data_IF_665356227158
#
_entry.id   IF_665356227158
#
_cell.length_a   1.000
_cell.length_b   1.000
_cell.length_c   1.000
_cell.angle_alpha   90.00
_cell.angle_beta   90.00
_cell.angle_gamma   90.00
#
_symmetry.space_group_name_H-M   'P 1'
#
loop_
_entity.id
_entity.type
_entity.pdbx_description
1 polymer ?
#
# COMPACT_ATOMS: atom_id res chain seq x y z
N UNK A 1 18.87 5.72 25.11
CA UNK A 1 20.16 6.42 24.53
C UNK A 1 19.13 7.18 22.96
N UNK A 2 18.51 8.81 23.32
CA UNK A 2 18.19 9.22 22.46
C UNK A 2 18.90 9.73 21.15
N UNK A 3 18.56 8.73 20.25
CA UNK A 3 19.27 9.14 18.95
C UNK A 3 19.02 10.55 18.00
N UNK A 4 19.10 11.19 18.12
CA UNK A 4 18.45 12.37 17.60
C UNK A 4 18.56 11.85 16.03
N UNK A 5 18.19 11.67 15.45
CA UNK A 5 17.73 11.24 13.84
C UNK A 5 17.81 12.77 13.16
N UNK A 6 18.75 13.12 12.97
CA UNK A 6 18.98 14.06 12.12
C UNK A 6 17.88 13.81 11.17
N UNK A 7 17.30 15.16 10.38
CA UNK A 7 16.39 15.33 9.43
C UNK A 7 16.69 15.50 8.24
N UNK A 8 18.01 14.91 8.08
CA UNK A 8 18.65 15.18 6.85
C UNK A 8 18.07 13.99 5.48
N UNK A 9 17.58 13.09 5.50
CA UNK A 9 16.60 12.79 4.46
C UNK A 9 15.70 13.31 3.52
N UNK A 10 15.06 13.84 4.18
CA UNK A 10 14.17 15.36 3.39
C UNK A 10 14.94 16.74 3.03
N UNK A 11 15.70 16.82 3.98
CA UNK A 11 16.17 18.23 3.59
C UNK A 11 17.79 18.39 2.56
N UNK A 12 18.68 17.71 2.57
CA UNK A 12 19.84 17.50 1.44
C UNK A 12 19.58 16.43 0.03
N UNK A 13 18.18 16.01 0.23
CA UNK A 13 18.52 14.70 -0.74
C UNK A 13 17.79 15.13 -2.09
N UNK A 14 17.22 16.02 -2.36
CA UNK A 14 16.10 16.35 -3.40
C UNK A 14 16.93 16.02 -4.62
N UNK A 15 17.94 16.12 -4.93
CA UNK A 15 19.19 15.03 -5.99
C UNK A 15 18.84 13.94 -6.06
N UNK A 16 18.79 13.08 -5.27
CA UNK A 16 18.46 11.74 -4.82
C UNK A 16 17.77 11.45 -5.58
N UNK A 17 16.09 11.95 -5.11
CA UNK A 17 14.88 11.60 -5.00
C UNK A 17 14.75 11.87 -6.80
N UNK A 18 14.96 13.22 -7.49
CA UNK A 18 15.31 13.33 -8.71
C UNK A 18 16.02 12.63 -9.70
N UNK A 19 17.07 11.96 -8.79
CA UNK A 19 17.68 11.11 -9.78
C UNK A 19 16.96 9.36 -10.12
N UNK A 20 16.44 8.95 -8.86
CA UNK A 20 15.58 7.94 -8.61
C UNK A 20 14.23 7.66 -9.80
N UNK A 21 13.90 8.88 -9.32
CA UNK A 21 12.72 8.98 -10.00
C UNK A 21 13.05 9.12 -11.66
N UNK A 22 13.84 9.88 -11.92
CA UNK A 22 14.23 10.15 -13.80
C UNK A 22 14.83 8.45 -14.23
N UNK A 23 15.41 7.54 -13.28
CA UNK A 23 16.01 6.17 -13.48
C UNK A 23 14.66 5.29 -13.85
N UNK A 24 13.87 5.59 -13.01
CA UNK A 24 12.48 4.57 -12.82
C UNK A 24 12.17 5.08 -13.77
N UNK A 25 11.76 6.41 -14.58
CA UNK A 25 11.26 7.01 -15.51
C UNK A 25 11.78 6.13 -16.86
N UNK A 26 13.31 6.28 -17.15
CA UNK A 26 13.64 5.86 -18.25
C UNK A 26 13.75 3.95 -18.68
N UNK A 27 13.43 3.53 -17.86
CA UNK A 27 13.07 1.99 -17.48
C UNK A 27 11.76 1.70 -17.84
N UNK A 28 10.97 2.99 -17.06
CA UNK A 28 9.43 2.45 -17.56
C UNK A 28 9.73 2.99 -19.41
N UNK A 29 9.71 4.35 -19.71
CA UNK A 29 9.67 4.78 -21.28
C UNK A 29 10.06 3.64 -21.85
N UNK A 30 11.58 2.78 -21.70
CA UNK A 30 11.28 1.78 -22.41
C UNK A 30 10.40 0.46 -22.41
N UNK A 31 9.37 0.65 -21.84
CA UNK A 31 8.46 -0.37 -21.35
C UNK A 31 6.65 -0.19 -21.77
N UNK A 32 6.97 1.57 -22.21
CA UNK A 32 5.78 1.99 -22.51
C UNK A 32 5.10 1.30 -23.51
N UNK A 33 5.49 1.02 -24.27
CA UNK A 33 4.71 0.92 -26.00
C UNK A 33 4.42 -0.65 -26.04
N UNK A 34 4.33 -1.35 -25.25
CA UNK A 34 3.72 -2.96 -24.86
C UNK A 34 2.39 -2.92 -25.05
N UNK A 35 1.51 -3.86 -25.62
CA UNK A 35 0.03 -3.87 -25.14
C UNK A 35 -0.37 -4.28 -24.08
N UNK A 36 -1.35 -3.99 -23.54
CA UNK A 36 -1.83 -4.12 -21.94
C UNK A 36 -2.45 -6.17 -22.15
N UNK A 37 -2.27 -6.45 -21.31
CA UNK A 37 -1.84 -8.06 -21.11
C UNK A 37 -2.80 -8.41 -19.39
N UNK A 38 -3.37 -9.54 -19.33
CA UNK A 38 -3.96 -10.60 -18.33
C UNK A 38 -4.84 -9.07 -17.49
N UNK A 39 -4.37 -9.50 -16.18
CA UNK A 39 -4.81 -8.15 -15.27
C UNK A 39 -4.68 -6.56 -15.51
N UNK A 40 -3.87 -5.96 -16.11
CA UNK A 40 -3.44 -5.03 -16.39
C UNK A 40 -4.58 -4.91 -17.39
N UNK A 41 -5.46 -5.20 -18.10
CA UNK A 41 -6.42 -4.76 -19.28
C UNK A 41 -7.52 -4.67 -17.78
N UNK A 42 -7.85 -5.31 -17.15
CA UNK A 42 -8.93 -5.28 -16.04
C UNK A 42 -9.02 -3.79 -15.15
N UNK A 43 -7.80 -3.35 -15.22
CA UNK A 43 -7.62 -2.34 -14.18
C UNK A 43 -7.46 -1.05 -14.87
N UNK A 44 -7.12 -1.05 -16.36
CA UNK A 44 -7.15 0.23 -17.28
C UNK A 44 -8.37 0.68 -17.97
N UNK A 45 -9.72 -0.74 -17.90
CA UNK A 45 -10.64 -0.19 -18.45
C UNK A 45 -11.53 0.08 -17.40
N UNK A 46 -11.62 -0.28 -16.30
CA UNK A 46 -12.53 0.03 -14.74
C UNK A 46 -12.73 1.19 -15.01
N UNK A 47 -11.14 2.12 -14.70
CA UNK A 47 -11.56 3.70 -14.88
C UNK A 47 -11.79 4.80 -15.87
N UNK A 48 -11.24 3.58 -17.42
CA UNK A 48 -12.40 4.08 -18.48
C UNK A 48 -13.47 4.11 -18.60
N UNK A 49 -14.63 3.13 -18.20
CA UNK A 49 -15.67 3.03 -17.91
C UNK A 49 -16.51 3.73 -16.75
N UNK A 50 -15.33 4.34 -15.54
CA UNK A 50 -16.44 5.18 -14.91
C UNK A 50 -15.96 6.62 -15.90
N UNK A 51 -15.20 6.90 -16.32
CA UNK A 51 -15.03 8.31 -17.32
C UNK A 51 -16.14 8.14 -17.98
N UNK A 52 -16.59 7.13 -18.67
CA UNK A 52 -17.64 7.27 -19.91
C UNK A 52 -19.24 6.88 -19.53
N UNK A 53 -19.43 6.43 -18.30
CA UNK A 53 -20.86 6.38 -17.44
C UNK A 53 -21.14 7.52 -16.56
N UNK A 54 -20.08 7.99 -16.33
CA UNK A 54 -20.16 9.35 -14.90
C UNK A 54 -20.16 8.32 -13.54
N UNK A 55 -19.68 7.13 -13.63
CA UNK A 55 -20.35 6.55 -12.20
C UNK A 55 -18.78 6.39 -11.53
N UNK A 56 -18.85 7.44 -10.94
CA UNK A 56 -17.69 7.28 -9.27
C UNK A 56 -17.67 6.63 -8.24
N UNK A 57 -19.00 6.10 -8.23
CA UNK A 57 -19.77 5.44 -7.00
C UNK A 57 -19.50 3.66 -7.40
N UNK A 58 -20.10 3.53 -8.60
CA UNK A 58 -19.79 1.76 -8.52
C UNK A 58 -18.53 1.44 -9.93
N UNK A 59 -17.89 0.70 -9.46
CA UNK A 59 -16.94 0.63 -10.16
C UNK A 59 -17.74 -0.95 -11.44
N UNK A 60 -17.27 -0.70 -12.77
CA UNK A 60 -17.64 -1.52 -13.89
C UNK A 60 -16.95 -1.97 -14.54
N UNK A 61 -16.88 -3.30 -15.04
CA UNK A 61 -15.62 -4.24 -15.89
C UNK A 61 -16.76 -5.00 -17.14
N UNK A 62 -16.32 -4.25 -18.65
CA UNK A 62 -17.21 -4.83 -19.56
C UNK A 62 -18.49 -4.32 -19.29
N UNK A 63 -19.19 -3.36 -18.77
CA UNK A 63 -20.02 -2.90 -18.32
C UNK A 63 -21.36 -3.50 -17.22
N UNK A 64 -20.48 -4.42 -16.54
CA UNK A 64 -20.50 -5.42 -15.17
C UNK A 64 -20.37 -4.88 -14.57
N UNK A 65 -21.31 -5.07 -13.28
CA UNK A 65 -21.03 -4.34 -11.94
C UNK A 65 -19.95 -4.90 -11.29
N UNK A 66 -18.89 -4.52 -10.98
CA UNK A 66 -17.28 -4.89 -10.61
C UNK A 66 -17.30 -4.72 -8.77
N UNK A 67 -18.08 -5.63 -7.71
CA UNK A 67 -17.85 -5.27 -6.82
C UNK A 67 -16.89 -5.93 -5.76
N UNK A 68 -15.80 -6.02 -6.19
CA UNK A 68 -15.21 -6.96 -5.67
C UNK A 68 -13.42 -6.16 -5.21
N UNK A 69 -13.44 -5.35 -5.76
CA UNK A 69 -12.33 -3.93 -5.28
C UNK A 69 -12.80 -2.38 -4.81
N UNK A 70 -12.80 -1.70 -3.71
CA UNK A 70 -12.80 -0.32 -3.46
C UNK A 70 -12.32 0.77 -4.77
N UNK A 71 -12.44 1.57 -4.88
CA UNK A 71 -12.10 2.34 -6.11
C UNK A 71 -11.35 3.60 -5.94
N UNK A 72 -10.16 3.63 -5.17
CA UNK A 72 -8.86 4.67 -4.73
C UNK A 72 -8.23 4.88 -5.83
N UNK A 73 -7.27 3.71 -6.65
CA UNK A 73 -6.57 3.41 -7.48
C UNK A 73 -7.31 3.80 -8.53
N UNK A 74 -8.53 3.19 -8.94
CA UNK A 74 -9.18 3.41 -10.12
C UNK A 74 -9.45 4.76 -10.01
N UNK A 75 -9.67 5.55 -9.07
CA UNK A 75 -10.42 7.38 -9.13
C UNK A 75 -9.21 7.90 -9.69
N UNK A 76 -8.07 7.30 -9.24
CA UNK A 76 -6.91 8.28 -9.19
C UNK A 76 -6.34 7.61 -10.83
N UNK A 77 -6.45 6.58 -11.09
CA UNK A 77 -6.33 6.01 -12.78
C UNK A 77 -7.27 7.31 -13.65
N UNK A 78 -8.42 7.06 -13.22
CA UNK A 78 -9.50 8.25 -14.34
C UNK A 78 -9.34 9.01 -13.58
N UNK A 79 -8.90 9.98 -13.67
CA UNK A 79 -8.21 11.37 -13.08
C UNK A 79 -7.07 11.57 -13.79
N UNK A 80 -6.48 10.70 -13.58
CA UNK A 80 -5.12 10.66 -14.96
C UNK A 80 -5.48 10.83 -15.87
N UNK A 81 -6.48 9.63 -16.74
CA UNK A 81 -6.86 9.63 -18.22
C UNK A 81 -7.59 11.05 -18.48
N UNK A 82 -8.67 11.63 -17.53
CA UNK A 82 -8.94 12.85 -18.22
C UNK A 82 -8.19 14.02 -18.21
N UNK A 83 -6.68 13.87 -17.38
CA UNK A 83 -5.52 14.96 -18.17
C UNK A 83 -5.35 14.51 -19.05
N UNK A 84 -4.63 13.55 -19.01
CA UNK A 84 -3.76 12.60 -20.06
C UNK A 84 -4.16 12.03 -21.22
N UNK A 85 -5.29 11.57 -21.18
CA UNK A 85 -6.05 11.18 -22.16
C UNK A 85 -6.19 9.60 -22.02
N UNK A 86 -7.07 8.55 -22.51
CA UNK A 86 -7.35 6.91 -22.17
C UNK A 86 -6.23 6.52 -23.42
N UNK A 87 -4.76 6.18 -22.19
CA UNK A 87 -3.74 5.47 -23.27
C UNK A 87 -3.33 4.25 -21.81
N UNK A 88 -3.10 3.16 -22.81
CA UNK A 88 -2.04 1.83 -21.76
C UNK A 88 -1.11 2.97 -20.56
N UNK A 89 -0.58 3.67 -21.08
CA UNK A 89 0.79 4.08 -20.62
C UNK A 89 0.37 4.96 -19.61
N UNK A 90 -0.97 5.72 -19.12
CA UNK A 90 -1.38 7.02 -18.43
C UNK A 90 -1.98 5.50 -16.95
N UNK A 91 -2.32 4.61 -17.21
CA UNK A 91 -2.73 3.89 -16.43
C UNK A 91 -1.15 2.97 -15.40
N UNK A 92 -0.43 2.48 -16.53
CA UNK A 92 0.90 2.13 -15.83
C UNK A 92 1.89 3.36 -15.13
N UNK A 93 1.64 4.50 -15.90
CA UNK A 93 1.91 6.03 -14.96
C UNK A 93 1.32 6.08 -13.20
N UNK A 94 0.45 5.74 -13.14
CA UNK A 94 -0.72 5.81 -11.79
C UNK A 94 0.31 4.95 -11.13
N UNK A 95 -0.06 3.75 -11.35
CA UNK A 95 0.62 2.62 -10.80
C UNK A 95 2.22 3.06 -10.38
N UNK A 96 3.20 3.52 -11.50
CA UNK A 96 4.48 3.85 -11.05
C UNK A 96 4.55 4.61 -9.79
N UNK A 97 3.96 5.83 -10.15
CA UNK A 97 3.69 7.26 -8.94
C UNK A 97 3.51 6.62 -7.83
N UNK A 98 2.21 5.69 -7.42
CA UNK A 98 2.24 5.12 -6.23
C UNK A 98 3.30 3.95 -5.70
N UNK A 99 4.22 3.09 -6.91
CA UNK A 99 5.23 2.20 -6.27
C UNK A 99 6.76 3.31 -5.83
N UNK A 100 7.26 4.64 -6.35
CA UNK A 100 8.06 5.28 -6.15
C UNK A 100 7.24 5.76 -4.87
N UNK A 101 5.92 6.09 -4.82
CA UNK A 101 5.26 7.19 -3.13
C UNK A 101 6.19 5.90 -2.26
N UNK A 102 5.82 4.56 -2.31
CA UNK A 102 5.85 3.78 -1.89
C UNK A 102 7.34 3.75 -0.97
N UNK A 103 8.20 3.80 -2.63
CA UNK A 103 9.58 3.80 -1.77
C UNK A 103 10.24 4.86 -1.30
N UNK A 104 9.17 6.53 -1.54
CA UNK A 104 10.05 7.54 -0.57
C UNK A 104 9.10 7.04 0.76
N UNK A 105 8.47 6.91 1.06
CA UNK A 105 7.59 6.88 2.20
C UNK A 105 8.80 5.46 3.20
N UNK A 106 8.87 4.47 2.70
CA UNK A 106 10.00 3.48 3.03
C UNK A 106 11.00 4.13 3.73
N UNK A 107 11.58 4.83 2.90
CA UNK A 107 13.07 5.73 2.76
C UNK A 107 12.55 6.33 4.21
N UNK A 108 11.70 7.08 4.23
CA UNK A 108 11.17 8.10 5.44
C UNK A 108 11.31 6.69 6.54
N UNK A 109 10.03 6.41 6.70
CA UNK A 109 10.32 5.52 7.47
C UNK A 109 11.73 4.56 8.21
N UNK A 110 12.23 3.92 7.58
CA UNK A 110 13.83 3.66 7.49
C UNK A 110 14.59 4.68 7.84
N UNK A 111 14.67 5.50 7.60
CA UNK A 111 15.26 7.07 7.91
C UNK A 111 15.20 7.47 9.57
N UNK A 112 13.81 7.35 9.75
CA UNK A 112 13.40 7.84 10.86
C UNK A 112 13.75 6.94 11.85
N UNK A 113 14.21 5.42 11.67
CA UNK A 113 14.66 4.41 12.56
C UNK A 113 15.71 3.96 12.22
N UNK A 114 16.92 4.28 11.18
CA UNK A 114 18.05 4.07 11.59
C UNK A 114 18.95 4.74 11.31
N UNK A 115 18.52 6.45 10.52
CA UNK A 115 19.46 7.27 10.03
C UNK A 115 19.27 7.40 8.22
N UNK A 116 19.31 8.69 8.16
CA UNK A 116 19.29 8.79 6.59
C UNK A 116 20.09 7.85 5.38
N UNK A 117 20.91 7.18 5.70
CA UNK A 117 21.67 6.33 5.08
C UNK A 117 21.10 5.38 5.05
N UNK A 118 20.35 5.05 5.86
CA UNK A 118 19.63 3.51 6.15
C UNK A 118 17.65 3.78 5.23
N UNK A 119 17.40 5.09 5.14
CA UNK A 119 16.46 5.66 4.21
C UNK A 119 16.45 5.06 3.17
N UNK A 120 17.67 5.87 2.62
CA UNK A 120 18.14 5.99 1.41
C UNK A 120 18.68 4.56 0.63
N UNK A 121 18.74 4.01 1.02
CA UNK A 121 19.33 1.79 1.34
C UNK A 121 18.02 1.02 1.02
N UNK A 122 16.88 1.13 2.36
CA UNK A 122 15.70 0.94 1.99
C UNK A 122 14.60 1.46 0.67
N UNK A 123 14.52 2.60 0.14
CA UNK A 123 13.65 3.00 -0.41
C UNK A 123 14.24 2.78 -1.91
N UNK A 124 16.02 2.77 -2.06
CA UNK A 124 16.37 2.03 -3.71
C UNK A 124 16.25 -0.14 -3.56
N UNK A 125 16.58 -0.24 -2.63
CA UNK A 125 16.03 -2.03 -2.38
C UNK A 125 14.78 -2.04 -2.83
N UNK A 126 13.53 -1.99 -2.00
CA UNK A 126 12.46 -1.46 -2.61
C UNK A 126 12.03 -1.24 -4.06
N UNK A 127 12.98 -0.83 -4.71
CA UNK A 127 12.41 -0.35 -6.02
C UNK A 127 13.12 -1.62 -6.98
N UNK A 128 14.46 -1.97 -6.34
CA UNK A 128 14.92 -2.88 -7.02
C UNK A 128 14.73 -4.34 -6.92
N UNK A 129 13.74 -4.49 -5.53
CA UNK A 129 13.19 -5.83 -5.43
C UNK A 129 12.45 -6.36 -6.78
N UNK A 130 12.85 -7.64 -7.55
CA UNK A 130 12.41 -8.07 -8.51
C UNK A 130 11.00 -8.29 -9.16
N UNK A 131 10.32 -8.19 -7.87
CA UNK A 131 8.62 -8.08 -7.48
C UNK A 131 8.38 -6.79 -8.09
N UNK A 132 8.42 -5.92 -7.17
CA UNK A 132 8.25 -4.24 -7.50
C UNK A 132 8.89 -4.11 -9.01
N UNK A 133 9.84 -4.19 -8.82
CA UNK A 133 10.29 -3.70 -10.68
C UNK A 133 9.65 -4.29 -11.49
N UNK A 134 9.19 -5.20 -11.61
CA UNK A 134 8.66 -6.23 -12.78
C UNK A 134 6.75 -5.81 -12.52
N UNK A 135 6.40 -5.52 -11.33
CA UNK A 135 4.46 -5.29 -11.51
C UNK A 135 4.55 -3.99 -11.08
N UNK A 136 5.52 -3.27 -10.84
CA UNK A 136 5.50 -1.38 -10.98
C UNK A 136 5.22 -0.69 -12.15
N UNK A 137 5.64 -1.86 -13.59
CA UNK A 137 5.61 -1.61 -14.67
C UNK A 137 4.12 -1.87 -15.33
N UNK A 138 3.10 -2.43 -14.82
CA UNK A 138 1.82 -2.84 -15.03
C UNK A 138 1.07 -1.81 -14.85
N UNK A 139 -0.42 -2.04 -15.25
CA UNK A 139 -1.49 -1.03 -14.62
C UNK A 139 -2.12 -1.88 -13.75
N UNK A 140 -1.48 -2.08 -12.17
CA UNK A 140 -1.50 -2.95 -11.32
C UNK A 140 -2.07 -1.82 -10.32
N UNK A 141 -3.16 -2.45 -9.44
CA UNK A 141 -3.73 -1.66 -8.17
C UNK A 141 -2.88 -1.71 -6.44
N UNK A 142 -1.95 -2.39 -6.79
CA UNK A 142 -1.18 -3.03 -5.26
C UNK A 142 -0.28 -2.46 -4.79
N UNK A 143 0.38 -1.21 -5.52
CA UNK A 143 1.20 -0.26 -5.44
C UNK A 143 0.28 1.03 -4.20
N UNK A 144 -0.79 1.00 -4.91
CA UNK A 144 -1.88 1.64 -4.28
C UNK A 144 -1.75 1.56 -2.73
N UNK A 145 -2.51 0.64 -2.60
CA UNK A 145 -2.67 -0.13 -1.12
C UNK A 145 -0.90 0.06 -0.39
N UNK A 146 0.02 -0.62 -1.12
CA UNK A 146 1.41 -0.54 -0.32
C UNK A 146 1.91 0.56 0.15
N UNK A 147 1.63 1.84 -0.73
CA UNK A 147 1.93 2.85 0.07
C UNK A 147 0.94 3.47 1.10
N UNK A 148 -0.15 3.08 0.89
CA UNK A 148 -1.18 3.70 2.04
C UNK A 148 -0.89 2.97 3.30
N UNK A 149 -0.24 1.45 3.31
CA UNK A 149 -0.01 1.02 4.41
C UNK A 149 1.28 1.33 4.91
N UNK A 150 2.10 2.04 4.17
CA UNK A 150 3.56 2.61 4.57
C UNK A 150 3.25 3.81 5.16
N UNK A 151 2.20 4.68 4.56
CA UNK A 151 2.12 6.13 4.85
C UNK A 151 1.81 6.12 6.17
N UNK A 152 0.47 5.35 6.56
CA UNK A 152 -0.01 4.42 7.94
C UNK A 152 0.77 4.41 8.92
N UNK A 153 1.51 3.38 8.73
CA UNK A 153 3.06 2.95 9.43
C UNK A 153 3.87 4.22 9.66
N UNK A 154 4.35 4.80 8.60
CA UNK A 154 5.42 5.65 8.95
C UNK A 154 4.69 6.83 9.72
N UNK A 155 3.21 7.36 9.53
CA UNK A 155 3.14 8.04 11.02
C UNK A 155 2.58 7.29 11.98
N UNK A 156 2.10 6.10 12.08
CA UNK A 156 2.16 5.31 13.36
C UNK A 156 3.56 5.70 14.11
N UNK A 157 4.63 5.47 13.35
CA UNK A 157 5.89 5.18 14.01
C UNK A 157 6.59 6.67 14.51
N UNK A 158 6.36 7.87 13.62
CA UNK A 158 6.56 8.86 14.12
C UNK A 158 5.28 9.16 15.46
N UNK A 159 4.08 8.78 14.80
CA UNK A 159 3.29 9.76 16.69
C UNK A 159 3.92 9.25 17.21
N UNK A 160 4.27 7.32 17.80
CA UNK A 160 4.45 6.73 19.09
C UNK A 160 6.28 7.50 19.68
N UNK A 161 6.80 7.83 18.74
CA UNK A 161 8.38 8.73 19.23
C UNK A 161 7.89 10.24 19.62
N UNK A 162 7.20 11.07 18.94
CA UNK A 162 6.76 12.61 18.92
C UNK A 162 5.86 12.95 19.30
N UNK A 163 5.08 12.14 19.76
CA UNK A 163 3.84 12.45 20.67
C UNK A 163 2.67 13.31 19.42
N UNK A 164 2.83 13.97 18.31
CA UNK A 164 2.45 15.00 17.49
C UNK A 164 1.06 14.30 17.26
N UNK A 165 -0.25 15.06 17.70
CA UNK A 165 -1.82 15.08 16.75
C UNK A 165 -1.67 13.84 15.31
N UNK A 166 -0.54 15.66 14.76
CA UNK A 166 -1.17 15.41 13.35
C UNK A 166 -0.78 13.94 12.71
N UNK A 167 0.40 13.00 13.19
CA UNK A 167 0.73 12.11 12.29
C UNK A 167 -0.21 11.16 13.00
N UNK A 168 -0.85 10.85 14.31
CA UNK A 168 -2.06 10.26 15.04
C UNK A 168 -3.26 10.17 13.47
N UNK A 169 -3.35 11.35 12.91
CA UNK A 169 -4.77 11.76 11.74
C UNK A 169 -4.18 11.22 10.94
N UNK A 170 -2.72 11.52 10.55
CA UNK A 170 -2.35 10.68 9.21
C UNK A 170 -2.29 9.60 9.09
N UNK A 171 -2.26 8.90 10.54
CA UNK A 171 -2.09 7.15 10.54
C UNK A 171 -3.48 6.52 10.08
N UNK A 172 -4.45 7.85 11.03
CA UNK A 172 -6.15 7.37 10.72
C UNK A 172 -6.90 7.58 8.89
N UNK A 173 -6.31 8.63 8.53
CA UNK A 173 -5.98 8.97 6.81
C UNK A 173 -5.52 7.81 6.11
N UNK A 174 -4.05 7.42 6.55
CA UNK A 174 -3.50 5.91 5.76
C UNK A 174 -4.45 4.65 5.66
N UNK A 175 -4.89 4.86 6.94
CA UNK A 175 -5.85 2.98 7.23
C UNK A 175 -7.23 3.25 6.36
N UNK A 176 -7.62 4.48 6.36
CA UNK A 176 -8.98 4.55 5.74
C UNK A 176 -8.78 4.71 3.93
N UNK A 177 -7.35 5.49 3.48
CA UNK A 177 -6.97 4.84 1.95
C UNK A 177 -6.75 3.99 1.73
N UNK A 178 -6.27 3.01 2.38
CA UNK A 178 -5.89 1.51 2.62
C UNK A 178 -7.03 0.82 2.00
N UNK A 179 -7.75 1.33 3.53
CA UNK A 179 -9.48 0.32 3.41
C UNK A 179 -10.25 0.39 1.74
N UNK A 180 -9.70 2.10 0.76
CA UNK A 180 -10.40 2.87 -0.26
C UNK A 180 -9.21 1.93 -1.30
N UNK A 181 -8.28 1.17 -1.08
CA UNK A 181 -7.56 0.72 -1.90
C UNK A 181 -7.92 -0.63 -2.02
N UNK A 182 -7.86 -1.64 -0.97
CA UNK A 182 -8.38 -3.00 -0.77
C UNK A 182 -9.34 -3.55 0.05
N UNK A 183 -9.97 -2.97 0.51
CA UNK A 183 -10.95 -3.01 1.47
C UNK A 183 -10.45 -3.63 3.10
N UNK A 184 -10.96 -4.43 3.35
CA UNK A 184 -10.79 -4.72 5.27
C UNK A 184 -9.36 -5.04 5.31
N UNK A 185 -8.91 -5.69 4.49
CA UNK A 185 -7.74 -6.17 4.78
C UNK A 185 -6.49 -4.98 4.47
N UNK A 186 -6.90 -3.75 3.90
CA UNK A 186 -5.82 -2.74 4.01
C UNK A 186 -5.85 -1.93 4.92
N UNK A 187 -7.19 -2.09 5.55
CA UNK A 187 -7.44 -1.59 7.12
C UNK A 187 -6.92 -2.43 8.16
N UNK A 188 -6.45 -4.08 7.94
CA UNK A 188 -6.58 -4.37 8.55
C UNK A 188 -4.97 -5.10 8.95
N UNK A 189 -4.28 -4.74 7.77
CA UNK A 189 -2.98 -5.07 8.05
C UNK A 189 -2.02 -4.50 9.10
N UNK A 190 -2.36 -3.12 8.74
CA UNK A 190 -1.32 -1.78 9.30
C UNK A 190 -1.90 -1.47 10.34
N UNK A 191 -3.18 -1.36 11.19
CA UNK A 191 -3.31 -1.77 11.95
C UNK A 191 -3.46 -3.09 13.13
N UNK A 192 -3.26 -4.29 12.65
CA UNK A 192 -2.60 -5.38 12.89
C UNK A 192 -1.14 -4.84 13.66
N UNK A 193 -0.25 -4.48 12.72
CA UNK A 193 0.99 -4.28 12.97
C UNK A 193 1.32 -3.13 13.70
N UNK A 194 0.57 -2.08 14.05
CA UNK A 194 0.40 -1.21 15.29
C UNK A 194 0.00 -1.41 16.36
N UNK A 195 -0.70 -2.87 16.27
CA UNK A 195 -1.41 -3.22 17.54
C UNK A 195 -0.33 -4.34 18.12
N UNK A 196 -0.09 -5.22 16.90
CA UNK A 196 1.34 -6.04 17.84
C UNK A 196 2.80 -5.13 18.58
N UNK A 197 3.13 -4.37 17.44
CA UNK A 197 3.80 -3.50 18.18
C UNK A 197 3.90 -2.54 19.64
N UNK A 198 2.58 -2.40 19.46
CA UNK A 198 2.01 -1.68 20.98
C UNK A 198 2.37 -3.04 22.18
N UNK A 199 1.70 -3.70 21.74
CA UNK A 199 1.63 -5.49 22.59
C UNK A 199 3.41 -6.13 23.14
N UNK A 200 4.12 -6.00 21.86
CA UNK A 200 5.80 -6.34 21.87
C UNK A 200 6.31 -5.43 22.57
N UNK A 201 5.83 -3.91 22.44
CA UNK A 201 7.02 -3.00 23.24
C UNK A 201 6.63 -3.07 24.88
N UNK A 202 5.40 -3.65 25.44
CA UNK A 202 4.87 -3.77 26.47
C UNK A 202 4.08 -2.30 26.46
N UNK A 203 3.95 -1.28 25.51
CA UNK A 203 3.29 -0.18 25.90
C UNK A 203 1.67 -0.31 25.50
N UNK A 204 0.87 -1.59 25.43
CA UNK A 204 -0.54 -1.77 25.45
C UNK A 204 -1.57 -0.61 26.00
N UNK A 205 -0.83 -0.27 27.50
CA UNK A 205 -1.91 0.86 28.18
C UNK A 205 -1.77 2.10 27.11
N UNK A 206 -1.39 2.39 26.38
CA UNK A 206 -1.03 3.69 25.56
C UNK A 206 -2.04 3.82 24.04
N UNK A 207 -2.75 2.50 24.01
CA UNK A 207 -3.90 2.28 23.04
C UNK A 207 -4.96 3.46 23.44
N UNK A 208 -5.43 3.23 24.67
CA UNK A 208 -6.05 4.86 24.75
C UNK A 208 -5.82 6.10 24.24
N UNK A 209 -4.56 6.59 24.22
CA UNK A 209 -3.99 7.44 23.19
C UNK A 209 -4.29 8.08 21.95
N UNK A 210 -4.79 6.74 21.34
CA UNK A 210 -4.71 6.59 19.98
C UNK A 210 -6.63 7.08 20.07
N UNK A 211 -7.48 6.98 20.73
CA UNK A 211 -8.40 7.60 20.99
C UNK A 211 -8.63 9.14 20.84
N UNK A 212 -8.92 9.74 19.53
CA UNK A 212 -8.70 10.75 18.85
C UNK A 212 -9.94 10.89 17.93
N UNK A 213 -10.86 12.00 18.46
CA UNK A 213 -11.85 11.83 17.93
C UNK A 213 -11.42 12.76 16.35
N UNK A 214 -11.06 13.14 16.26
CA UNK A 214 -10.47 14.00 14.99
C UNK A 214 -10.06 13.10 13.82
N UNK A 215 -9.20 11.90 14.68
CA UNK A 215 -8.70 11.08 13.67
C UNK A 215 -9.68 9.95 13.33
N UNK A 216 -10.38 9.54 14.49
CA UNK A 216 -11.74 8.33 14.13
C UNK A 216 -12.87 9.16 13.00
N UNK A 217 -13.09 10.39 12.65
CA UNK A 217 -13.85 11.51 11.77
C UNK A 217 -12.90 10.43 10.98
N UNK A 218 -11.60 11.37 10.34
CA UNK A 218 -10.70 11.25 9.51
C UNK A 218 -11.12 9.96 8.59
N UNK A 219 -10.34 8.96 9.68
CA UNK A 219 -10.81 6.92 9.03
C UNK A 219 -12.35 7.02 8.77
N UNK A 220 -13.50 7.43 9.38
CA UNK A 220 -14.59 7.50 9.26
C UNK A 220 -15.03 7.93 7.68
N UNK A 221 -14.86 8.78 7.01
CA UNK A 221 -14.71 9.46 6.23
C UNK A 221 -13.71 8.81 4.54
N UNK A 222 -12.92 7.88 5.35
CA UNK A 222 -11.98 7.33 4.36
C UNK A 222 -13.13 5.93 3.88
N UNK A 223 -13.83 5.59 5.11
CA UNK A 223 -14.24 4.49 5.22
C UNK A 223 -16.03 4.34 4.50
N UNK A 224 -16.77 5.40 5.25
CA UNK A 224 -18.15 4.87 5.64
C UNK A 224 -18.71 5.97 4.06
N UNK A 225 -18.22 6.78 3.18
CA UNK A 225 -19.19 7.47 2.30
C UNK A 225 -19.03 6.55 1.03
N UNK A 226 -17.99 5.78 0.51
CA UNK A 226 -18.35 4.80 -0.09
C UNK A 226 -19.12 3.71 -0.01
N UNK A 227 -19.08 3.11 1.03
CA UNK A 227 -19.28 1.91 1.56
C UNK A 227 -20.94 2.40 1.38
N UNK A 228 -21.40 3.08 2.24
CA UNK A 228 -22.82 3.79 2.29
C UNK A 228 -23.42 4.01 1.40
N UNK A 229 -22.71 4.52 0.00
CA UNK A 229 -23.06 4.84 -0.85
C UNK A 229 -23.47 3.77 -1.75
N UNK A 230 -22.50 2.75 -2.13
CA UNK A 230 -22.41 1.21 -2.58
C UNK A 230 -23.23 0.46 -2.24
N UNK A 231 -24.16 0.40 -0.80
CA UNK A 231 -24.74 0.17 -0.21
C UNK A 231 -26.23 0.51 -0.30
N UNK A 232 -26.28 1.50 -0.21
CA UNK A 232 -27.42 2.16 -0.68
C UNK A 232 -28.28 1.56 -2.41
N UNK A 233 -27.33 1.84 -2.91
CA UNK A 233 -27.45 1.88 -4.84
C UNK A 233 -27.47 0.18 -5.35
N UNK A 234 -27.08 -0.91 -4.18
CA UNK A 234 -26.96 -2.25 -4.45
C UNK A 234 -26.90 -3.06 -2.85
N UNK A 235 -28.07 -3.56 -2.75
CA UNK A 235 -28.38 -4.19 -1.82
C UNK A 235 -27.31 -5.81 -0.96
N UNK A 236 -27.42 -5.95 -2.24
CA UNK A 236 -25.88 -7.32 -2.61
C UNK A 236 -24.91 -6.86 -2.74
N UNK A 237 -24.18 -6.13 -2.61
CA UNK A 237 -23.02 -5.66 -2.58
C UNK A 237 -22.40 -5.87 -1.25
N UNK A 238 -22.91 -5.79 0.35
CA UNK A 238 -22.16 -6.06 1.44
C UNK A 238 -22.08 -7.29 1.39
N UNK A 239 -22.82 -8.34 1.01
CA UNK A 239 -22.63 -9.86 0.91
C UNK A 239 -21.59 -9.92 -0.21
N UNK A 240 -21.62 -9.57 -0.96
CA UNK A 240 -20.29 -9.66 -2.22
C UNK A 240 -18.97 -9.09 -1.98
N UNK A 241 -19.00 -7.78 -1.36
CA UNK A 241 -17.95 -7.49 -0.95
C UNK A 241 -16.90 -7.61 0.31
N UNK A 242 -17.87 -7.85 1.58
CA UNK A 242 -17.76 -8.55 2.78
C UNK A 242 -17.43 -9.71 2.98
N UNK A 243 -18.32 -10.25 2.66
CA UNK A 243 -19.09 -11.98 2.49
C UNK A 243 -17.94 -12.92 1.88
N UNK A 244 -17.80 -12.50 0.43
CA UNK A 244 -17.40 -13.66 -0.61
C UNK A 244 -16.09 -12.53 -0.63
N UNK A 245 -15.66 -11.59 -0.86
CA UNK A 245 -13.93 -11.13 -0.97
C UNK A 245 -13.48 -10.96 0.07
N UNK A 246 -13.85 -11.18 1.61
CA UNK A 246 -13.03 -11.13 2.63
C UNK A 246 -12.70 -12.41 3.13
N UNK A 247 -13.91 -13.06 3.69
CA UNK A 247 -14.39 -13.66 4.96
C UNK A 247 -14.05 -15.04 3.75
N UNK A 248 -14.78 -15.64 2.12
CA UNK A 248 -14.66 -16.30 1.51
C UNK A 248 -13.30 -16.80 0.70
N UNK A 249 -12.46 -15.72 0.81
CA UNK A 249 -11.60 -15.46 0.47
C UNK A 249 -10.29 -16.16 1.60
N UNK A 250 -10.44 -15.37 2.77
CA UNK A 250 -9.55 -15.95 3.51
C UNK A 250 -9.67 -17.40 4.49
N UNK A 251 -11.29 -18.10 3.94
CA UNK A 251 -11.76 -19.13 4.57
C UNK A 251 -11.12 -20.32 3.19
N UNK A 252 -10.90 -19.65 1.81
CA UNK A 252 -10.99 -20.30 0.98
C UNK A 252 -12.04 -21.00 0.12
N UNK A 253 -13.23 -20.46 0.57
CA UNK A 253 -13.98 -20.60 0.29
C UNK A 253 -15.22 -19.35 -0.82
N UNK A 254 -13.80 -18.63 -1.37
CA UNK A 254 -14.26 -17.60 -2.43
C UNK A 254 -15.37 -18.32 -3.48
N UNK A 255 -16.07 -18.38 -4.11
CA UNK A 255 -16.97 -18.03 -5.47
C UNK A 255 -16.22 -17.42 -6.66
N UNK A 256 -15.03 -17.86 -6.84
CA UNK A 256 -14.01 -17.71 -7.92
C UNK A 256 -13.17 -19.02 -8.52
N UNK A 257 -12.82 -18.75 -10.03
CA UNK A 257 -11.97 -19.81 -10.84
C UNK A 257 -10.86 -19.27 -10.39
N UNK A 258 -9.99 -18.85 -9.57
CA UNK A 258 -8.70 -19.06 -9.23
C UNK A 258 -8.73 -20.12 -8.25
N UNK A 259 -7.13 -20.85 -9.08
CA UNK A 259 -6.52 -21.84 -8.50
C UNK A 259 -5.88 -21.99 -7.06
N UNK A 260 -6.51 -22.87 -5.83
CA UNK A 260 -5.64 -22.01 -4.89
C UNK A 260 -3.74 -23.09 -5.46
N UNK A 261 -2.98 -21.63 -4.99
CA UNK A 261 -2.04 -21.58 -4.90
C UNK A 261 -1.11 -22.40 -3.80
N UNK A 262 -0.73 -23.72 -3.71
CA UNK A 262 0.28 -24.51 -2.59
C UNK A 262 1.03 -23.88 -1.84
N UNK A 263 0.82 -23.77 -0.35
CA UNK A 263 1.65 -22.89 0.45
C UNK A 263 2.84 -23.05 0.14
N UNK A 264 3.36 -23.63 0.22
CA UNK A 264 5.14 -24.48 -0.13
C UNK A 264 5.40 -23.33 -1.53
N UNK A 265 4.66 -23.63 -2.77
CA UNK A 265 5.16 -22.46 -3.49
C UNK A 265 5.34 -21.37 -3.94
N UNK A 266 3.74 -20.97 -3.34
CA UNK A 266 3.53 -19.43 -3.27
C UNK A 266 4.98 -18.85 -2.27
N UNK A 267 5.20 -19.66 -0.83
CA UNK A 267 6.79 -19.03 -0.26
C UNK A 267 7.92 -19.20 -0.88
N UNK A 268 8.05 -20.17 -1.96
CA UNK A 268 9.63 -20.20 -3.13
C UNK A 268 9.83 -19.59 -4.11
N UNK A 269 7.84 -19.13 -4.73
CA UNK A 269 7.94 -17.96 -5.23
C UNK A 269 8.26 -16.31 -4.94
N UNK A 270 7.27 -16.26 -4.27
CA UNK A 270 8.07 -14.55 -2.63
C UNK A 270 9.81 -14.79 -2.56
N UNK A 271 10.51 -15.73 -2.12
CA UNK A 271 11.32 -15.98 -2.10
C UNK A 271 12.03 -16.03 -3.32
N UNK A 272 11.87 -15.80 -4.29
CA UNK A 272 12.51 -15.79 -5.53
C UNK A 272 11.80 -14.47 -6.48
N UNK A 273 10.88 -13.49 -6.07
CA UNK A 273 10.47 -12.45 -6.23
C UNK A 273 11.20 -11.39 -5.29
N UNK A 274 11.39 -11.71 -4.44
CA UNK A 274 12.23 -10.94 -3.48
C UNK A 274 13.95 -10.64 -3.53
N UNK A 275 14.10 -11.53 -4.53
CA UNK A 275 15.56 -11.37 -4.93
C UNK A 275 15.75 -9.79 -5.64
N UNK A 276 17.13 -9.35 -5.19
CA UNK A 276 18.52 -9.96 -4.87
C UNK A 276 18.45 -10.64 -3.37
N UNK A 277 17.58 -9.38 -2.81
CA UNK A 277 17.86 -9.44 -1.36
C UNK A 277 17.51 -10.82 0.04
N UNK A 278 17.03 -11.91 -0.67
CA UNK A 278 16.57 -12.55 -0.23
C UNK A 278 18.57 -13.66 0.12
N UNK A 279 19.15 -13.09 -0.33
CA UNK A 279 20.73 -13.53 0.43
C UNK A 279 21.08 -13.04 1.50
N UNK A 280 20.04 -12.10 2.07
CA UNK A 280 20.39 -11.33 3.56
C UNK A 280 19.40 -11.46 4.30
N UNK A 281 18.82 -12.75 4.00
CA UNK A 281 17.97 -13.39 4.80
C UNK A 281 18.73 -14.10 6.24
N UNK A 282 19.65 -14.87 6.08
CA UNK A 282 20.27 -15.08 7.12
C UNK A 282 20.96 -14.23 8.04
N UNK A 283 20.87 -12.87 7.40
CA UNK A 283 21.45 -12.01 8.41
C UNK A 283 20.41 -11.38 9.21
N UNK A 284 19.38 -10.81 8.29
CA UNK A 284 17.83 -10.39 9.36
C UNK A 284 17.48 -11.43 10.51
N UNK A 285 17.71 -12.60 9.82
CA UNK A 285 16.97 -13.41 10.82
C UNK A 285 17.49 -13.63 12.12
N UNK A 286 19.63 -13.53 11.92
CA UNK A 286 19.52 -13.39 13.05
C UNK A 286 19.86 -11.87 14.00
N UNK A 287 20.29 -10.72 13.00
CA UNK A 287 19.65 -9.84 13.98
C UNK A 287 18.60 -9.79 14.43
N UNK A 288 17.64 -10.19 14.01
CA UNK A 288 15.78 -10.69 14.23
C UNK A 288 16.14 -10.91 16.28
N UNK A 289 16.56 -12.50 15.54
CA UNK A 289 16.76 -13.12 16.72
C UNK A 289 17.44 -12.40 17.85
N UNK A 290 18.80 -11.93 17.90
CA UNK A 290 19.38 -10.99 18.59
C UNK A 290 18.52 -9.40 18.99
N UNK A 291 18.01 -9.01 18.52
CA UNK A 291 17.15 -8.07 18.75
C UNK A 291 16.48 -8.77 19.94
N UNK A 292 15.48 -9.83 19.70
CA UNK A 292 14.35 -9.97 20.43
C UNK A 292 14.90 -10.88 21.91
N UNK A 293 16.55 -11.20 21.78
CA UNK A 293 16.75 -11.66 22.99
C UNK A 293 17.87 -10.66 24.02
N UNK A 294 18.10 -9.42 23.28
CA UNK A 294 18.50 -8.01 24.08
C UNK A 294 17.51 -6.84 24.49
N UNK A 295 16.07 -7.18 23.54
CA UNK A 295 15.15 -6.32 23.76
C UNK A 295 13.89 -7.22 24.70
N UNK A 296 14.09 -8.18 25.69
CA UNK A 296 13.89 -8.49 26.55
C UNK A 296 14.25 -8.28 28.01
N UNK A 297 15.28 -7.30 28.20
CA UNK A 297 15.95 -7.08 29.32
C UNK A 297 16.26 -5.61 29.63
N UNK A 298 15.29 -4.84 28.75
CA UNK A 298 14.82 -3.01 28.99
C UNK A 298 13.46 -2.92 29.19
#
# INVERSE_FOLDING_TARGET
MSYQVENGFVKNDKYFWVIIFLLVSIVYLASINRPLRDAESKYAEIPREMIVTGDWVTPHLDFARYFTKPPLTFWVTAVAYKIFGVHPWVARLTNIMWAFLAAYLLGILASRMYGAGTGRIAAVMFILTAEVFTYCLDAGIEFGLISCIIASLTAFWIYVNDGRKLYLRLFYLGLGLSFLAKGILGFALPATIAGLYLICSGRLREVWKFLDVPGLVILGLGVLPWTIAMSMRHPDFLKCFVINEHFGAFLGKRDSNDALFPTGLFLALSAGEFSPWILYLPIIIRGTILALKEGGEE
#
